data_IF_689835479462
#
_entry.id   IF_689835479462
#
_cell.length_a   1.000
_cell.length_b   1.000
_cell.length_c   1.000
_cell.angle_alpha   90.00
_cell.angle_beta   90.00
_cell.angle_gamma   90.00
#
_symmetry.space_group_name_H-M   'P 1'
#
loop_
_entity.id
_entity.type
_entity.pdbx_description
1 polymer ?
#
# COMPACT_ATOMS: atom_id res chain seq x y z
N UNK A 1 -24.90 2.67 13.27
CA UNK A 1 -23.81 3.78 14.86
C UNK A 1 -24.81 5.03 15.46
N UNK A 2 -25.13 4.71 16.61
CA UNK A 2 -25.20 5.93 17.47
C UNK A 2 -24.15 6.95 17.83
N UNK A 3 -24.36 8.19 17.38
CA UNK A 3 -23.51 9.76 18.19
C UNK A 3 -24.53 10.91 18.49
N UNK A 4 -23.70 11.88 19.61
CA UNK A 4 -24.34 12.64 20.10
C UNK A 4 -24.75 13.83 18.97
N UNK A 5 -23.87 14.27 17.84
CA UNK A 5 -24.43 15.16 16.89
C UNK A 5 -24.16 14.46 15.63
N UNK A 6 -24.51 14.79 14.47
CA UNK A 6 -24.57 14.44 13.29
C UNK A 6 -22.80 14.15 12.64
N UNK A 7 -21.72 15.63 13.06
CA UNK A 7 -20.74 15.26 13.10
C UNK A 7 -19.45 13.86 13.28
N UNK A 8 -20.10 13.70 14.55
CA UNK A 8 -19.48 12.39 15.20
C UNK A 8 -20.48 11.27 14.67
N UNK A 9 -21.49 11.11 14.05
CA UNK A 9 -22.27 9.69 13.40
C UNK A 9 -21.61 9.91 12.47
N UNK A 10 -21.43 11.07 11.44
CA UNK A 10 -20.27 10.93 10.04
C UNK A 10 -18.95 10.20 10.19
N UNK A 11 -18.32 10.86 11.43
CA UNK A 11 -16.91 10.58 11.53
C UNK A 11 -16.79 8.89 12.12
N UNK A 12 -17.60 8.49 12.81
CA UNK A 12 -18.01 7.16 13.13
C UNK A 12 -18.12 6.16 11.99
N UNK A 13 -19.46 6.47 11.07
CA UNK A 13 -19.37 6.15 9.80
C UNK A 13 -18.35 5.67 8.77
N UNK A 14 -17.61 6.57 8.42
CA UNK A 14 -16.23 6.52 7.56
C UNK A 14 -15.72 5.85 7.95
N UNK A 15 -14.59 5.73 9.69
CA UNK A 15 -14.03 5.24 10.17
C UNK A 15 -14.57 3.36 10.29
N UNK A 16 -15.83 3.28 10.43
CA UNK A 16 -15.99 1.77 10.25
C UNK A 16 -16.15 1.62 8.66
N UNK A 17 -16.85 2.25 7.79
CA UNK A 17 -16.48 2.05 6.42
C UNK A 17 -14.90 1.62 5.81
N UNK A 18 -14.22 2.37 6.40
CA UNK A 18 -12.84 2.35 5.93
C UNK A 18 -12.17 0.78 6.79
N UNK A 19 -12.16 0.65 8.08
CA UNK A 19 -11.93 -0.65 8.63
C UNK A 19 -12.54 -2.07 8.12
N UNK A 20 -13.66 -1.71 7.44
CA UNK A 20 -14.33 -2.81 7.00
C UNK A 20 -13.85 -3.38 5.32
N UNK A 21 -13.56 -2.25 4.87
CA UNK A 21 -12.55 -2.17 3.52
C UNK A 21 -11.26 -2.97 3.61
N UNK A 22 -10.40 -2.12 4.59
CA UNK A 22 -9.35 -2.60 5.41
C UNK A 22 -9.27 -4.05 5.17
N UNK A 23 -10.08 -4.74 5.74
CA UNK A 23 -10.21 -5.86 6.31
C UNK A 23 -10.71 -6.84 5.03
N UNK A 24 -11.23 -6.49 4.10
CA UNK A 24 -11.95 -7.25 3.66
C UNK A 24 -10.46 -7.29 2.45
N UNK A 25 -9.79 -6.28 1.94
CA UNK A 25 -8.89 -6.18 1.39
C UNK A 25 -7.84 -7.00 1.60
N UNK A 26 -7.31 -7.04 2.96
CA UNK A 26 -6.63 -7.87 4.11
C UNK A 26 -6.85 -9.48 3.90
N UNK A 27 -7.81 -9.67 3.61
CA UNK A 27 -8.69 -10.97 3.39
C UNK A 27 -8.45 -11.44 2.24
N UNK A 28 -8.21 -10.58 0.94
CA UNK A 28 -8.73 -10.78 -0.37
C UNK A 28 -6.43 -11.10 -0.95
N UNK A 29 -5.84 -10.22 -0.19
CA UNK A 29 -4.74 -9.94 -0.87
C UNK A 29 -3.61 -10.94 0.33
N UNK A 30 -4.03 -10.89 1.20
CA UNK A 30 -2.96 -11.13 2.30
C UNK A 30 -3.18 -9.77 3.46
N UNK A 31 -1.80 -9.63 3.96
CA UNK A 31 -1.14 -9.13 5.08
C UNK A 31 0.09 -8.63 4.83
N UNK A 32 0.06 -7.25 4.77
CA UNK A 32 1.65 -6.74 5.03
C UNK A 32 2.54 -5.73 5.70
N UNK A 33 3.65 -6.03 6.13
CA UNK A 33 3.94 -5.08 7.30
C UNK A 33 3.89 -3.64 6.85
N UNK A 34 3.35 -2.95 7.61
CA UNK A 34 2.88 -1.35 7.28
C UNK A 34 3.79 -0.52 7.36
N UNK A 35 3.96 0.95 7.11
CA UNK A 35 4.50 1.86 7.94
C UNK A 35 5.87 2.03 6.78
N UNK A 36 5.37 2.09 5.52
CA UNK A 36 6.32 2.03 4.44
C UNK A 36 7.46 0.88 4.50
N UNK A 37 7.75 -0.20 5.59
CA UNK A 37 8.65 -1.44 5.46
C UNK A 37 8.62 -2.07 4.54
N UNK A 38 7.62 -2.25 3.83
CA UNK A 38 7.56 -3.24 2.57
C UNK A 38 8.08 -2.22 1.47
N UNK A 39 7.86 -1.25 1.54
CA UNK A 39 8.53 -0.66 0.28
C UNK A 39 9.89 -0.71 0.05
N UNK A 40 11.00 -0.22 1.36
CA UNK A 40 11.84 -0.12 1.37
C UNK A 40 12.58 -1.35 1.70
N UNK A 41 12.14 -2.80 1.78
CA UNK A 41 12.16 -4.42 1.35
C UNK A 41 11.93 -4.65 0.11
N UNK A 42 11.07 -4.06 -0.88
CA UNK A 42 11.32 -4.24 -2.13
C UNK A 42 12.20 -3.46 -2.98
N UNK A 43 12.37 -2.57 -2.42
CA UNK A 43 13.15 -1.61 -3.05
C UNK A 43 14.40 -2.38 -3.53
N UNK A 44 15.24 -3.01 -2.68
CA UNK A 44 16.27 -3.62 -2.72
C UNK A 44 16.53 -4.81 -3.79
N UNK A 45 15.35 -5.35 -3.94
CA UNK A 45 15.08 -6.25 -4.79
C UNK A 45 15.15 -5.85 -6.59
N UNK A 46 14.55 -4.24 -6.37
CA UNK A 46 14.76 -3.86 -7.84
C UNK A 46 16.20 -3.39 -8.84
N UNK A 47 17.51 -3.70 -8.05
CA UNK A 47 18.96 -4.26 -8.40
C UNK A 47 19.14 -5.40 -8.89
N UNK A 48 18.02 -6.46 -8.80
CA UNK A 48 18.17 -7.89 -8.86
C UNK A 48 16.87 -8.06 -10.24
N UNK A 49 16.01 -7.08 -10.40
CA UNK A 49 14.86 -7.32 -11.16
C UNK A 49 15.59 -6.33 -12.73
N UNK A 50 16.49 -5.49 -12.60
CA UNK A 50 17.29 -4.48 -13.45
C UNK A 50 18.04 -5.66 -14.28
N UNK A 51 18.83 -6.32 -13.52
CA UNK A 51 19.81 -7.66 -14.13
C UNK A 51 19.06 -8.41 -15.23
N UNK A 52 17.82 -8.65 -15.10
CA UNK A 52 16.86 -9.70 -15.97
C UNK A 52 16.59 -8.61 -17.34
N UNK A 53 16.36 -7.31 -17.31
CA UNK A 53 16.22 -6.03 -18.43
C UNK A 53 17.01 -5.72 -18.91
N UNK A 54 17.03 -6.34 -20.89
CA UNK A 54 17.66 -6.21 -21.48
C UNK A 54 17.63 -4.43 -21.97
N UNK A 55 16.14 -3.80 -22.23
CA UNK A 55 16.41 -2.54 -23.12
C UNK A 55 16.64 -0.91 -21.84
N UNK A 56 17.83 -0.41 -21.96
CA UNK A 56 17.55 0.87 -21.73
C UNK A 56 16.88 1.43 -20.90
N UNK A 57 15.71 1.63 -22.01
CA UNK A 57 14.24 2.60 -21.11
C UNK A 57 13.68 1.83 -19.77
N UNK A 58 13.87 0.64 -19.73
CA UNK A 58 13.49 -0.21 -18.97
C UNK A 58 14.18 -0.13 -17.40
N UNK A 59 15.21 0.00 -17.76
CA UNK A 59 16.71 -0.51 -17.03
C UNK A 59 16.28 1.48 -16.04
N UNK A 60 16.58 1.86 -16.60
CA UNK A 60 16.09 3.91 -16.31
C UNK A 60 14.45 3.60 -15.61
N UNK A 61 13.52 3.32 -15.64
CA UNK A 61 12.70 3.19 -15.21
C UNK A 61 12.19 2.46 -13.51
N UNK A 62 13.44 1.00 -13.54
CA UNK A 62 13.82 0.64 -12.72
C UNK A 62 14.70 1.38 -11.59
N UNK A 63 15.30 2.33 -12.09
CA UNK A 63 15.79 3.01 -11.60
C UNK A 63 15.44 4.10 -10.55
N UNK A 64 14.25 4.75 -11.21
CA UNK A 64 12.93 5.64 -10.55
C UNK A 64 12.34 5.21 -9.76
N UNK A 65 12.04 3.77 -9.60
CA UNK A 65 11.23 3.36 -8.61
C UNK A 65 12.14 2.85 -7.72
N UNK A 66 13.50 2.58 -7.50
CA UNK A 66 14.11 1.88 -6.78
C UNK A 66 14.88 2.81 -5.58
N UNK A 67 15.10 4.40 -6.15
CA UNK A 67 15.12 5.09 -5.45
C UNK A 67 14.63 5.78 -3.95
#
# INVERSE_FOLDING_TARGET
>A
VGAPTEAELEDKKLRIEDAKNASLAAMAEGIAPGGGAVYVHLSKQVASIKKLMEDPEEKLGADIIGK
#
